data_IF_533783876266
#
_entry.id   IF_533783876266
#
_cell.length_a   1.000
_cell.length_b   1.000
_cell.length_c   1.000
_cell.angle_alpha   90.00
_cell.angle_beta   90.00
_cell.angle_gamma   90.00
#
_symmetry.space_group_name_H-M   'P 1'
#
loop_
_entity.id
_entity.type
_entity.pdbx_description
1 polymer ?
#
# COMPACT_ATOMS: atom_id res chain seq x y z
N UNK A 1 0.38 -10.40 24.83
CA UNK A 1 0.26 -9.09 23.41
C UNK A 1 0.95 -9.79 22.54
N UNK A 2 1.00 -9.71 21.26
CA UNK A 2 2.29 -9.76 20.59
C UNK A 2 2.59 -8.52 20.50
N UNK A 3 4.14 -8.34 20.36
CA UNK A 3 4.98 -7.54 20.23
C UNK A 3 5.67 -7.21 18.95
N UNK A 4 5.74 -6.09 18.27
CA UNK A 4 6.40 -6.00 16.57
C UNK A 4 7.36 -4.71 17.07
N UNK A 5 8.59 -4.98 17.03
CA UNK A 5 9.70 -3.65 17.71
C UNK A 5 10.57 -3.91 16.21
N UNK A 6 11.82 -2.99 16.03
CA UNK A 6 12.85 -3.17 15.25
C UNK A 6 13.84 -2.99 15.65
N UNK A 7 14.98 -3.42 15.00
CA UNK A 7 16.44 -2.20 15.37
C UNK A 7 17.10 -1.99 13.94
N UNK A 8 18.80 -1.78 14.10
CA UNK A 8 19.09 -1.40 12.87
C UNK A 8 19.14 -2.25 11.77
N UNK A 9 19.12 -3.81 11.72
CA UNK A 9 19.32 -4.31 11.46
C UNK A 9 17.77 -4.96 10.78
N UNK A 10 17.20 -5.55 11.59
CA UNK A 10 15.56 -6.17 11.07
C UNK A 10 14.69 -6.10 12.17
N UNK A 11 13.63 -6.51 11.92
CA UNK A 11 12.28 -6.57 12.75
C UNK A 11 12.61 -7.81 13.90
N UNK A 12 11.98 -7.13 14.89
CA UNK A 12 11.52 -8.17 16.14
C UNK A 12 10.27 -8.44 16.39
N UNK A 13 9.80 -9.76 16.02
CA UNK A 13 8.82 -10.04 16.50
C UNK A 13 8.34 -10.87 17.69
N UNK A 14 7.61 -10.52 18.81
CA UNK A 14 7.70 -11.06 20.48
C UNK A 14 9.41 -11.18 20.98
N UNK A 15 10.28 -10.85 20.45
CA UNK A 15 11.71 -10.60 20.59
C UNK A 15 12.51 -10.97 19.94
N UNK A 16 11.90 -12.13 18.80
CA UNK A 16 12.44 -13.07 17.99
C UNK A 16 12.82 -11.78 17.11
N UNK A 17 14.51 -12.30 15.88
CA UNK A 17 14.77 -11.72 15.01
C UNK A 17 13.99 -12.41 13.75
N UNK A 18 13.54 -11.49 12.96
CA UNK A 18 12.65 -11.81 11.83
C UNK A 18 13.22 -11.07 10.52
N UNK A 19 13.66 -11.85 9.37
CA UNK A 19 13.63 -11.20 8.13
C UNK A 19 12.60 -11.42 7.02
N UNK A 20 12.17 -10.12 6.90
CA UNK A 20 10.24 -9.85 6.49
C UNK A 20 10.61 -10.46 4.61
N UNK A 21 10.51 -11.42 4.07
CA UNK A 21 10.63 -12.16 3.27
C UNK A 21 9.12 -11.88 2.41
N UNK A 22 8.67 -10.72 1.87
CA UNK A 22 7.29 -11.07 1.50
C UNK A 22 6.89 -10.92 -0.43
N UNK A 23 5.92 -11.26 -0.56
CA UNK A 23 5.32 -11.67 -1.92
C UNK A 23 4.20 -10.57 -2.14
N UNK A 24 4.15 -9.55 -3.24
CA UNK A 24 2.88 -9.13 -3.54
C UNK A 24 1.61 -10.05 -3.81
N UNK A 25 0.26 -9.93 -2.76
CA UNK A 25 -0.97 -10.67 -3.48
C UNK A 25 -1.86 -9.83 -3.24
N UNK A 26 -2.57 -9.33 -4.45
CA UNK A 26 -3.40 -8.01 -4.69
C UNK A 26 -4.91 -8.74 -4.43
N UNK A 27 -5.62 -8.89 -3.65
CA UNK A 27 -7.08 -9.86 -2.96
C UNK A 27 -8.17 -9.11 -3.99
N UNK A 28 -8.06 -7.79 -4.60
CA UNK A 28 -8.87 -7.48 -5.26
C UNK A 28 -8.85 -7.92 -6.82
N UNK A 29 -7.31 -8.37 -7.18
CA UNK A 29 -7.17 -8.87 -8.92
C UNK A 29 -7.46 -10.50 -8.67
N UNK A 30 -7.84 -11.14 -7.61
CA UNK A 30 -8.43 -12.45 -7.72
C UNK A 30 -9.59 -13.01 -6.99
N UNK A 31 -10.18 -14.19 -7.77
CA UNK A 31 -11.34 -14.10 -6.45
C UNK A 31 -11.21 -15.07 -5.54
N UNK A 32 -12.31 -14.38 -4.41
CA UNK A 32 -11.85 -15.27 -2.67
C UNK A 32 -11.45 -16.49 -2.73
N UNK A 33 -12.16 -17.82 -4.01
CA UNK A 33 -11.97 -18.72 -3.91
C UNK A 33 -10.56 -19.01 -4.21
N UNK A 34 -9.65 -18.12 -4.71
CA UNK A 34 -8.53 -18.99 -4.98
C UNK A 34 -7.36 -18.00 -4.44
N UNK A 35 -7.51 -17.15 -3.27
CA UNK A 35 -6.69 -16.99 -2.44
C UNK A 35 -6.40 -17.44 -1.48
N UNK A 36 -6.86 -19.05 -0.94
CA UNK A 36 -6.02 -19.62 -0.27
C UNK A 36 -4.86 -20.53 -1.32
N UNK A 37 -5.03 -20.83 -2.40
CA UNK A 37 -4.16 -21.12 -3.09
C UNK A 37 -2.75 -20.20 -3.41
N UNK A 38 -3.08 -19.36 -3.59
CA UNK A 38 -2.38 -18.24 -3.82
C UNK A 38 -1.15 -17.93 -2.55
N UNK A 39 -1.93 -17.93 -1.49
CA UNK A 39 -1.27 -17.64 -0.42
C UNK A 39 -0.47 -19.44 0.40
N UNK A 40 -0.81 -20.67 -0.20
CA UNK A 40 -0.02 -21.32 -0.07
C UNK A 40 0.87 -21.42 -1.04
N UNK A 41 1.31 -20.94 -2.19
CA UNK A 41 1.97 -21.38 -3.45
C UNK A 41 3.27 -20.18 -2.53
N UNK A 42 2.94 -18.84 -2.05
CA UNK A 42 3.96 -17.93 -1.52
C UNK A 42 4.36 -18.44 -0.74
N UNK A 43 3.88 -19.22 0.55
CA UNK A 43 4.68 -19.80 1.55
C UNK A 43 5.41 -21.37 1.18
N UNK A 44 5.01 -21.97 0.08
CA UNK A 44 5.92 -23.16 -0.61
C UNK A 44 6.95 -21.98 -1.37
N UNK A 45 7.11 -20.98 -1.34
CA UNK A 45 7.67 -20.58 -2.37
C UNK A 45 9.04 -19.79 -1.29
N UNK A 46 8.79 -19.87 -0.22
CA UNK A 46 9.67 -19.75 0.86
C UNK A 46 9.25 -18.14 1.62
N UNK A 47 8.58 -17.75 1.35
CA UNK A 47 7.79 -16.16 1.58
C UNK A 47 7.44 -16.75 3.32
N UNK A 48 7.59 -15.65 3.94
CA UNK A 48 7.31 -15.50 5.53
C UNK A 48 5.65 -14.40 5.52
N UNK A 49 5.96 -13.65 4.76
CA UNK A 49 4.83 -12.00 4.34
C UNK A 49 4.10 -12.30 3.47
N UNK A 50 3.07 -11.86 3.32
CA UNK A 50 2.46 -11.24 1.97
C UNK A 50 2.08 -10.22 2.27
N UNK A 51 2.31 -8.70 1.51
CA UNK A 51 2.28 -8.09 1.08
C UNK A 51 0.77 -7.47 0.57
N UNK A 52 -0.04 -6.61 0.48
CA UNK A 52 -1.30 -6.58 -0.21
C UNK A 52 -1.48 -5.02 -0.20
N UNK A 53 -2.56 -4.15 -1.06
CA UNK A 53 -2.91 -2.61 -1.23
C UNK A 53 -4.45 -2.96 -1.06
N UNK A 54 -4.39 -2.18 -0.08
CA UNK A 54 -6.04 -1.79 0.10
C UNK A 54 -6.71 -0.55 -0.70
N UNK A 55 -6.98 -1.25 -1.94
CA UNK A 55 -7.77 0.29 -2.73
C UNK A 55 -9.14 0.53 -2.30
N UNK A 56 -8.88 2.15 -2.48
CA UNK A 56 -9.71 2.98 -1.87
C UNK A 56 -11.25 3.02 -2.71
N UNK A 57 -10.73 3.46 -4.02
CA UNK A 57 -12.02 3.44 -5.28
C UNK A 57 -12.61 1.77 -5.24
N UNK A 58 -11.54 0.36 -4.76
CA UNK A 58 -12.81 -0.50 -5.05
C UNK A 58 -13.65 0.03 -3.64
N UNK A 59 -13.10 0.12 -2.21
CA UNK A 59 -13.76 -0.01 -1.39
C UNK A 59 -15.13 0.75 -1.22
N UNK A 60 -14.37 2.04 -1.57
CA UNK A 60 -16.02 3.33 -1.75
C UNK A 60 -15.91 4.05 -3.01
N UNK A 61 -16.64 3.20 -4.41
CA UNK A 61 -16.81 3.79 -5.23
C UNK A 61 -17.95 4.61 -5.39
N UNK A 62 -18.68 5.24 -4.62
CA UNK A 62 -19.32 6.43 -4.44
C UNK A 62 -19.19 6.70 -2.66
N UNK A 63 -19.36 7.87 -2.39
CA UNK A 63 -19.41 8.68 -0.92
C UNK A 63 -20.16 8.42 -0.42
N UNK A 64 -19.23 7.36 0.90
CA UNK A 64 -20.16 6.94 2.23
C UNK A 64 -20.61 5.60 1.59
N UNK A 65 -20.59 4.68 0.74
CA UNK A 65 -20.99 3.63 0.47
C UNK A 65 -19.65 2.65 0.15
N UNK A 66 -19.44 1.73 1.67
CA UNK A 66 -18.37 1.07 1.39
C UNK A 66 -18.52 -0.16 1.12
N UNK A 67 -17.67 -1.22 0.44
CA UNK A 67 -17.93 -2.59 0.30
C UNK A 67 -16.70 -3.50 0.88
N UNK A 68 -17.22 -4.61 1.46
CA UNK A 68 -15.54 -4.88 2.34
C UNK A 68 -16.30 -6.91 1.58
N UNK A 69 -17.31 -6.83 0.46
CA UNK A 69 -18.13 -8.20 1.02
C UNK A 69 -17.13 -9.16 0.05
N UNK A 70 -17.38 -10.49 -0.57
CA UNK A 70 -17.03 -11.39 -1.52
C UNK A 70 -15.62 -11.09 -1.77
N UNK A 71 -15.23 -10.45 -3.32
CA UNK A 71 -13.85 -10.61 -3.34
C UNK A 71 -13.32 -9.02 -2.74
N UNK A 72 -13.61 -8.27 -2.07
CA UNK A 72 -13.31 -7.01 -1.56
C UNK A 72 -13.19 -7.62 0.20
N UNK A 73 -13.42 -8.60 0.33
CA UNK A 73 -13.67 -8.69 1.86
C UNK A 73 -12.03 -8.88 2.56
N UNK A 74 -11.55 -7.54 2.44
CA UNK A 74 -10.16 -7.61 3.71
C UNK A 74 -9.97 -8.18 4.22
N UNK A 75 -10.92 -8.61 5.07
CA UNK A 75 -10.98 -9.04 6.72
C UNK A 75 -11.01 -10.84 6.53
N UNK A 76 -11.05 -11.12 5.89
CA UNK A 76 -11.70 -12.56 4.75
C UNK A 76 -10.00 -13.09 4.91
N UNK A 77 -9.38 -12.08 3.92
CA UNK A 77 -8.16 -12.40 3.41
C UNK A 77 -6.79 -12.43 4.46
N UNK A 78 -7.13 -11.33 5.26
CA UNK A 78 -5.96 -11.20 6.61
C UNK A 78 -5.81 -12.51 7.38
N UNK A 79 -7.50 -13.02 7.50
CA UNK A 79 -7.44 -13.84 8.22
C UNK A 79 -6.99 -15.39 7.92
N UNK A 80 -7.26 -15.38 6.51
CA UNK A 80 -6.79 -16.78 5.47
C UNK A 80 -4.99 -16.10 5.75
N UNK A 81 -4.69 -15.62 5.83
CA UNK A 81 -3.03 -15.26 5.99
C UNK A 81 -2.28 -15.34 7.28
N UNK A 82 -3.10 -15.19 8.53
CA UNK A 82 -3.07 -15.34 9.35
C UNK A 82 -3.12 -17.01 9.68
N UNK A 83 -3.89 -17.51 9.31
CA UNK A 83 -3.78 -19.42 9.44
C UNK A 83 -3.55 -19.96 8.80
N UNK A 84 -2.45 -19.76 7.70
CA UNK A 84 -1.72 -20.00 7.22
C UNK A 84 -0.23 -19.70 7.75
N UNK A 85 -0.20 -19.14 9.05
CA UNK A 85 0.82 -18.54 10.11
C UNK A 85 2.02 -17.75 8.80
N UNK A 86 1.27 -17.08 8.23
CA UNK A 86 2.05 -16.41 7.79
C UNK A 86 1.95 -14.63 8.32
N UNK A 87 2.87 -13.62 7.82
CA UNK A 87 2.28 -12.63 8.12
C UNK A 87 2.04 -11.49 7.82
N UNK A 88 1.30 -10.40 7.75
CA UNK A 88 0.56 -9.88 6.33
C UNK A 88 1.49 -7.95 6.95
N UNK A 89 1.49 -7.52 5.64
CA UNK A 89 1.55 -5.85 5.44
C UNK A 89 0.97 -5.62 3.92
N UNK A 90 0.10 -4.69 5.50
CA UNK A 90 -1.40 -3.64 4.67
C UNK A 90 -0.99 -2.63 4.10
N UNK A 91 -0.38 -2.02 2.72
CA UNK A 91 -0.32 -0.85 2.16
C UNK A 91 -1.50 -0.22 2.15
N UNK A 92 -2.18 0.40 3.34
CA UNK A 92 -2.72 1.61 3.63
C UNK A 92 -2.61 2.81 2.97
N UNK A 93 -3.09 3.20 1.96
CA UNK A 93 -2.93 5.05 1.64
C UNK A 93 -4.06 5.05 0.54
N UNK A 94 -4.91 6.37 0.78
CA UNK A 94 -5.50 6.92 -0.26
C UNK A 94 -4.77 6.44 -1.56
N UNK A 95 -3.59 6.87 -2.06
CA UNK A 95 -2.88 6.38 -3.33
C UNK A 95 -2.06 4.90 -3.19
N UNK A 96 -2.26 3.98 -3.71
CA UNK A 96 -1.37 2.81 -3.60
C UNK A 96 -0.36 2.42 -4.90
N UNK A 97 -0.73 3.27 -5.67
CA UNK A 97 0.17 2.77 -7.53
C UNK A 97 0.37 1.65 -7.89
N UNK A 98 -0.66 1.17 -8.53
CA UNK A 98 -0.42 -0.55 -8.98
C UNK A 98 -0.65 -0.56 -10.25
N UNK A 99 -0.80 0.74 -11.03
CA UNK A 99 -1.31 0.28 -12.49
C UNK A 99 -2.73 0.87 -12.83
N UNK A 100 -3.01 1.39 -11.24
CA UNK A 100 -4.82 1.51 -11.16
C UNK A 100 -4.93 2.75 -11.48
N UNK A 101 -6.01 2.99 -12.14
CA UNK A 101 -6.83 4.01 -12.09
C UNK A 101 -6.86 5.05 -10.89
N UNK A 102 -6.49 6.69 -11.32
CA UNK A 102 -5.97 7.75 -10.42
C UNK A 102 -5.22 7.08 -8.86
N UNK A 103 -4.67 5.89 -9.08
CA UNK A 103 -3.70 5.08 -8.68
C UNK A 103 -4.62 4.72 -7.21
N UNK A 104 -5.59 4.36 -7.78
CA UNK A 104 -6.74 4.22 -6.75
C UNK A 104 -7.51 4.72 -5.88
N UNK A 105 -7.35 6.39 -6.27
CA UNK A 105 -8.31 7.06 -5.94
C UNK A 105 -9.65 6.73 -6.40
N UNK A 106 -11.02 7.18 -5.49
CA UNK A 106 -12.12 7.03 -6.26
C UNK A 106 -11.95 8.32 -6.87
N UNK A 107 -12.63 8.32 -8.17
CA UNK A 107 -12.89 9.69 -8.98
C UNK A 107 -14.01 10.66 -8.67
N UNK A 108 -14.83 10.43 -7.53
CA UNK A 108 -15.95 11.29 -6.47
C UNK A 108 -14.77 12.43 -6.00
N UNK A 109 -13.46 11.64 -5.73
CA UNK A 109 -12.49 12.55 -4.68
C UNK A 109 -11.96 13.81 -5.26
N UNK A 110 -11.68 13.53 -6.98
CA UNK A 110 -11.10 15.03 -7.68
C UNK A 110 -12.22 16.19 -8.00
N UNK A 111 -13.74 15.99 -7.58
CA UNK A 111 -14.87 16.60 -7.74
C UNK A 111 -15.36 17.45 -6.70
N UNK A 112 -14.86 16.26 -5.58
CA UNK A 112 -15.06 16.70 -3.92
C UNK A 112 -13.77 17.95 -3.65
N UNK A 113 -12.69 17.95 -4.41
CA UNK A 113 -11.52 18.62 -4.26
C UNK A 113 -11.42 20.11 -4.64
N UNK A 114 -12.67 20.24 -5.36
CA UNK A 114 -13.08 21.83 -5.38
C UNK A 114 -13.28 23.17 -4.22
N UNK A 115 -13.23 22.27 -3.06
CA UNK A 115 -12.06 23.33 -1.64
C UNK A 115 -11.14 23.02 -0.84
N UNK A 116 -10.80 22.22 -1.85
CA UNK A 116 -9.11 21.87 -0.75
C UNK A 116 -8.56 20.79 -2.09
N UNK A 117 -7.71 21.39 -2.87
CA UNK A 117 -7.12 20.84 -3.47
C UNK A 117 -5.74 20.11 -3.19
N UNK A 118 -5.89 18.65 -3.64
CA UNK A 118 -4.59 17.94 -3.75
C UNK A 118 -3.31 18.53 -3.80
N UNK A 119 -2.48 18.85 -3.03
CA UNK A 119 -1.83 19.46 -3.08
C UNK A 119 -0.35 18.28 -3.70
N UNK A 120 0.15 18.32 -5.02
CA UNK A 120 1.18 17.52 -5.68
C UNK A 120 2.26 18.85 -4.86
N UNK A 121 3.09 18.12 -4.12
CA UNK A 121 4.34 18.78 -3.67
C UNK A 121 5.51 18.97 -4.91
N UNK A 122 5.17 20.03 -5.75
CA UNK A 122 6.21 20.68 -6.34
C UNK A 122 7.29 20.71 -5.94
N UNK A 123 8.56 20.05 -5.93
CA UNK A 123 9.80 20.37 -5.69
C UNK A 123 10.02 21.50 -6.05
N UNK A 124 10.49 22.54 -5.24
CA UNK A 124 11.64 23.51 -5.40
C UNK A 124 12.85 23.61 -6.20
N UNK A 125 12.38 23.79 -7.71
CA UNK A 125 13.91 23.99 -8.33
C UNK A 125 14.49 25.15 -8.04
N UNK A 126 16.37 24.80 -7.32
CA UNK A 126 17.01 25.32 -7.06
C UNK A 126 17.30 26.01 -8.06
N UNK A 127 17.12 27.54 -8.29
CA UNK A 127 17.58 28.40 -9.04
C UNK A 127 19.02 29.26 -9.12
N UNK A 128 19.90 28.89 -9.74
CA UNK A 128 21.57 29.02 -9.88
C UNK A 128 21.34 30.44 -10.32
N UNK A 129 21.27 31.46 -10.00
CA UNK A 129 21.35 32.84 -10.69
C UNK A 129 22.72 33.00 -11.08
N UNK A 130 23.56 32.79 -12.30
CA UNK A 130 24.28 33.11 -12.60
C UNK A 130 24.61 34.87 -12.88
N UNK A 131 25.14 35.12 -12.17
CA UNK A 131 25.04 36.98 -12.69
C UNK A 131 27.04 37.76 -13.51
N UNK A 132 26.84 37.61 -14.44
CA UNK A 132 28.01 38.11 -15.16
C UNK A 132 28.09 39.93 -15.03
N UNK A 133 29.25 40.72 -14.88
CA UNK A 133 29.18 41.90 -15.32
C UNK A 133 30.56 42.40 -14.49
N UNK A 134 31.72 42.67 -15.09
CA UNK A 134 32.12 43.75 -16.41
C UNK A 134 31.69 45.16 -15.53
N UNK A 135 33.29 45.57 -15.47
CA UNK A 135 34.59 46.18 -15.95
C UNK A 135 34.22 47.99 -15.65
N UNK A 136 35.42 48.04 -15.82
CA UNK A 136 36.14 49.88 -15.58
C UNK A 136 36.28 50.07 -13.89
N UNK A 137 37.89 51.07 -13.97
CA UNK A 137 38.20 51.69 -15.24
C UNK A 137 38.05 52.88 -14.35
#
# INVERSE_FOLDING_TARGET
MASITYDGQSFLIDGRRVWLVSGTVQYTQAPASQWEGLIAAAKAAGLNTITTSVVWSAHEPRPGQWDFSGDLDLRRFVELIGSAGMMAVLRMGPYVGEGLDLGGLPPWVLTSAGSGGLRAGSGGGHGSSGGGGGGGG
#
